data_IF_827680873708
#
_entry.id   IF_827680873708
#
_cell.length_a   1.000
_cell.length_b   1.000
_cell.length_c   1.000
_cell.angle_alpha   90.00
_cell.angle_beta   90.00
_cell.angle_gamma   90.00
#
_symmetry.space_group_name_H-M   'P 1'
#
loop_
_entity.id
_entity.type
_entity.pdbx_description
1 polymer ?
#
# COMPACT_ATOMS: atom_id res chain seq x y z
N UNK A 1 10.46 7.87 23.43
CA UNK A 1 10.52 6.88 23.86
C UNK A 1 8.67 7.09 24.01
N UNK A 2 8.34 5.85 22.70
CA UNK A 2 6.86 6.10 22.52
C UNK A 2 6.02 4.87 23.39
N UNK A 3 4.82 6.04 24.09
CA UNK A 3 3.89 4.92 24.83
C UNK A 3 3.42 3.85 24.25
N UNK A 4 3.31 2.75 24.85
CA UNK A 4 2.47 1.27 24.49
C UNK A 4 0.76 1.37 25.02
N UNK A 5 0.46 2.38 24.50
CA UNK A 5 -1.05 2.49 24.04
C UNK A 5 -1.76 1.74 22.98
N UNK A 6 -2.97 1.22 23.23
CA UNK A 6 -3.52 0.92 21.74
C UNK A 6 -3.57 2.18 20.72
N UNK A 7 -3.23 1.90 19.12
CA UNK A 7 -2.80 2.87 18.45
C UNK A 7 -4.15 3.79 18.09
N UNK A 8 -3.84 5.00 17.77
CA UNK A 8 -4.78 6.19 17.45
C UNK A 8 -4.74 6.31 15.84
N UNK A 9 -5.17 7.37 15.21
CA UNK A 9 -4.90 8.07 14.10
C UNK A 9 -4.03 9.06 14.46
N UNK A 10 -3.68 10.04 15.37
CA UNK A 10 -2.98 10.93 16.18
C UNK A 10 -1.61 10.07 16.63
N UNK A 11 -1.75 8.73 16.91
CA UNK A 11 -0.78 8.33 17.55
C UNK A 11 0.35 7.84 16.07
N UNK A 12 -0.15 7.36 15.14
CA UNK A 12 0.54 6.77 14.03
C UNK A 12 0.94 7.84 13.19
N UNK A 13 0.06 9.22 12.77
CA UNK A 13 0.72 10.56 12.62
C UNK A 13 1.87 10.73 12.87
N UNK A 14 1.92 11.03 14.21
CA UNK A 14 3.47 11.49 15.28
C UNK A 14 4.34 10.41 14.85
N UNK A 15 3.63 8.97 14.48
CA UNK A 15 5.35 8.01 14.51
C UNK A 15 5.71 7.99 13.00
N UNK A 16 4.58 8.05 11.95
CA UNK A 16 4.83 8.14 10.82
C UNK A 16 5.88 9.64 10.26
N UNK A 17 5.39 10.96 11.19
CA UNK A 17 6.18 12.06 10.83
C UNK A 17 7.30 12.02 11.27
N UNK A 18 7.56 11.40 12.64
CA UNK A 18 9.32 11.45 13.24
C UNK A 18 9.71 10.44 12.90
N UNK A 19 9.60 9.49 12.14
CA UNK A 19 10.34 8.61 11.23
C UNK A 19 10.73 9.61 9.67
N UNK A 20 9.76 10.27 9.57
CA UNK A 20 10.56 11.36 8.24
C UNK A 20 11.51 12.74 8.70
N UNK A 21 10.99 12.76 9.75
CA UNK A 21 11.83 14.23 10.25
C UNK A 21 13.11 13.58 11.21
N UNK A 22 13.26 12.27 10.88
CA UNK A 22 14.74 11.47 11.46
C UNK A 22 14.48 11.90 13.35
N UNK A 23 13.03 11.75 13.86
CA UNK A 23 12.91 12.08 15.69
C UNK A 23 12.83 10.56 16.05
N UNK A 24 12.59 9.78 15.04
CA UNK A 24 12.53 8.07 15.44
C UNK A 24 13.17 6.93 14.70
N UNK A 25 14.05 6.57 15.37
CA UNK A 25 14.56 5.24 14.68
C UNK A 25 13.73 4.09 14.40
N UNK A 26 13.79 3.53 13.17
CA UNK A 26 13.28 2.04 12.69
C UNK A 26 13.21 0.99 13.85
N UNK A 27 14.34 1.33 14.28
CA UNK A 27 14.23 0.25 15.70
C UNK A 27 13.12 0.59 16.89
N UNK A 28 13.55 1.80 16.91
CA UNK A 28 12.26 2.05 18.01
C UNK A 28 11.19 1.96 17.58
N UNK A 29 10.70 2.37 16.45
CA UNK A 29 9.66 2.18 16.02
C UNK A 29 8.99 0.32 15.91
N UNK A 30 9.99 -0.47 15.74
CA UNK A 30 9.30 -1.69 15.56
C UNK A 30 9.22 -2.29 16.81
N UNK A 31 10.21 -1.67 17.73
CA UNK A 31 9.86 -1.97 19.44
C UNK A 31 8.85 -1.70 20.12
N UNK A 32 7.97 -0.62 19.61
CA UNK A 32 6.87 0.14 20.12
C UNK A 32 5.98 -0.52 18.78
N UNK A 33 5.84 -1.24 18.08
CA UNK A 33 4.82 -2.27 17.07
C UNK A 33 4.86 -3.32 17.92
N UNK A 34 5.70 -3.90 18.22
CA UNK A 34 5.54 -5.49 18.69
C UNK A 34 5.12 -5.20 20.24
N UNK A 35 5.87 -3.99 21.16
CA UNK A 35 5.01 -4.00 22.36
C UNK A 35 3.21 -3.53 22.06
N UNK A 36 2.74 -2.65 21.26
CA UNK A 36 1.45 -2.57 20.69
C UNK A 36 1.18 -4.14 20.61
N UNK A 37 1.35 -4.33 19.52
CA UNK A 37 0.70 -5.65 18.67
C UNK A 37 0.57 -7.06 19.89
N UNK A 38 1.36 -7.10 20.88
CA UNK A 38 1.55 -8.17 21.73
C UNK A 38 -0.12 -7.71 22.86
N UNK A 39 -0.33 -6.43 23.58
CA UNK A 39 -1.07 -5.87 24.11
C UNK A 39 -2.47 -6.03 23.19
N UNK A 40 -2.82 -5.57 22.14
CA UNK A 40 -3.92 -5.42 21.65
C UNK A 40 -4.43 -6.70 20.71
N UNK A 41 -3.28 -7.72 20.10
CA UNK A 41 -3.35 -8.51 18.69
C UNK A 41 -4.11 -8.19 17.95
N UNK A 42 -5.03 -8.56 17.54
CA UNK A 42 -5.88 -8.34 15.98
C UNK A 42 -7.35 -7.52 16.45
N UNK A 43 -7.10 -7.27 17.99
CA UNK A 43 -8.10 -5.71 17.73
C UNK A 43 -7.68 -4.40 18.13
N UNK A 44 -7.36 -4.23 17.04
CA UNK A 44 -7.19 -3.14 16.18
C UNK A 44 -8.02 -1.67 16.30
N UNK A 45 -7.98 -0.76 17.31
CA UNK A 45 -9.18 0.11 17.21
C UNK A 45 -9.09 1.14 15.92
N UNK A 46 -8.28 0.82 14.86
CA UNK A 46 -8.49 1.73 14.04
C UNK A 46 -9.33 1.26 12.26
N UNK A 47 -10.46 2.24 11.90
CA UNK A 47 -10.62 2.38 10.86
C UNK A 47 -9.52 2.12 9.64
N UNK A 48 -9.97 1.47 8.38
CA UNK A 48 -8.66 1.94 7.13
C UNK A 48 -8.26 3.80 7.19
N UNK A 49 -9.63 4.13 6.99
CA UNK A 49 -9.66 5.77 6.74
C UNK A 49 -8.63 6.35 8.41
N UNK A 50 -8.24 5.55 9.12
CA UNK A 50 -7.28 6.12 10.65
C UNK A 50 -5.97 5.41 10.39
N UNK A 51 -5.80 4.87 9.18
CA UNK A 51 -4.34 4.36 9.30
C UNK A 51 -4.45 2.47 9.50
N UNK A 52 -5.33 1.84 9.96
CA UNK A 52 -5.48 0.52 9.80
C UNK A 52 -4.15 -0.40 9.07
N UNK A 53 -3.96 -0.19 7.61
CA UNK A 53 -3.44 -1.03 7.04
C UNK A 53 -1.51 -0.34 6.89
N UNK A 54 -1.73 0.92 7.65
CA UNK A 54 -0.11 1.23 7.74
C UNK A 54 0.34 0.44 9.55
N UNK A 55 -0.41 0.76 9.97
CA UNK A 55 -0.16 -0.05 11.63
C UNK A 55 0.22 -1.58 11.28
N UNK A 56 -0.01 -2.21 10.55
CA UNK A 56 0.37 -3.17 10.19
C UNK A 56 1.72 -3.20 9.29
N UNK A 57 1.83 -2.66 8.53
CA UNK A 57 2.92 -2.16 8.17
C UNK A 57 4.28 -1.92 8.44
N UNK A 58 4.09 -1.04 9.31
CA UNK A 58 5.45 -0.91 10.68
C UNK A 58 6.30 -2.16 10.75
N UNK A 59 5.00 -3.93 10.80
CA UNK A 59 5.71 -4.83 11.27
C UNK A 59 7.31 -4.90 10.23
N UNK A 60 7.43 -4.39 9.09
CA UNK A 60 8.32 -4.43 7.94
C UNK A 60 8.82 -3.19 8.22
N UNK A 61 9.17 -2.69 9.28
CA UNK A 61 9.77 -1.23 9.63
C UNK A 61 11.32 -1.22 9.01
N UNK A 62 11.68 -2.20 9.27
CA UNK A 62 13.00 -3.01 9.41
C UNK A 62 13.22 -3.72 8.74
N UNK A 63 12.23 -4.45 7.88
CA UNK A 63 12.33 -5.26 6.62
C UNK A 63 13.40 -5.00 5.62
N UNK A 64 14.24 -5.73 5.06
CA UNK A 64 15.20 -5.29 3.92
C UNK A 64 15.01 -6.20 2.16
N UNK A 65 14.78 -5.35 1.35
CA UNK A 65 14.84 -6.06 0.31
C UNK A 65 15.65 -5.35 -0.60
N UNK A 66 16.63 -6.35 -1.46
CA UNK A 66 17.93 -6.32 -2.20
C UNK A 66 19.13 -5.21 -1.57
N UNK A 67 18.62 -5.60 -0.15
CA UNK A 67 19.50 -4.53 0.55
C UNK A 67 19.10 -3.12 1.22
N UNK A 68 18.06 -2.47 0.38
CA UNK A 68 17.17 -1.46 1.49
C UNK A 68 16.04 -1.65 1.86
N UNK A 69 15.79 -0.89 2.57
CA UNK A 69 14.59 -0.87 3.62
C UNK A 69 13.41 -1.15 2.40
N UNK A 70 12.59 -2.20 3.02
CA UNK A 70 11.27 -2.72 2.57
C UNK A 70 10.54 -1.43 2.22
N UNK A 71 9.68 -0.64 3.43
CA UNK A 71 9.13 0.78 3.68
C UNK A 71 10.30 1.93 3.38
N UNK A 72 10.01 2.89 2.19
CA UNK A 72 10.78 3.75 1.87
C UNK A 72 10.25 5.09 2.62
N UNK A 73 11.36 6.12 2.80
CA UNK A 73 10.52 7.11 3.10
C UNK A 73 9.43 8.00 2.33
N UNK A 74 9.04 7.46 0.82
CA UNK A 74 8.19 8.12 0.54
C UNK A 74 6.81 7.33 0.44
N UNK A 75 7.36 5.88 1.01
CA UNK A 75 5.60 5.18 1.61
C UNK A 75 4.91 5.79 2.51
N UNK A 76 6.04 6.36 3.25
CA UNK A 76 5.72 7.01 5.13
C UNK A 76 5.01 8.36 4.68
N UNK A 77 5.65 9.33 3.56
CA UNK A 77 5.25 10.33 2.84
C UNK A 77 3.65 9.88 2.46
N UNK A 78 3.29 9.25 2.18
CA UNK A 78 1.79 8.99 1.24
C UNK A 78 1.34 8.30 2.13
N UNK A 79 1.94 7.40 3.42
CA UNK A 79 0.80 7.38 4.21
C UNK A 79 0.37 8.29 5.38
N UNK A 80 1.59 9.53 5.14
CA UNK A 80 0.85 10.81 5.89
C UNK A 80 -0.25 11.60 5.28
N UNK A 81 -0.28 11.61 3.97
CA UNK A 81 -1.36 12.44 2.94
C UNK A 81 -2.19 11.41 3.44
N UNK A 82 -2.54 10.03 3.36
CA UNK A 82 -3.31 9.41 3.56
C UNK A 82 -4.41 9.33 4.63
N UNK A 83 -3.37 10.00 6.08
CA UNK A 83 -4.16 9.93 7.11
C UNK A 83 -4.80 11.03 7.14
N UNK A 84 -3.95 11.97 6.44
CA UNK A 84 -4.34 13.40 6.55
C UNK A 84 -4.95 14.20 5.39
N UNK A 85 -6.06 12.68 4.50
CA UNK A 85 -7.07 12.69 3.97
C UNK A 85 -6.73 13.83 2.42
N UNK A 86 -5.43 13.40 2.18
CA UNK A 86 -5.06 14.27 0.77
C UNK A 86 -5.57 13.48 0.40
N UNK A 87 -6.75 14.12 -1.40
CA UNK A 87 -6.91 13.14 -2.08
C UNK A 87 -5.82 12.82 -3.08
N UNK A 88 -5.83 11.99 -3.63
CA UNK A 88 -4.92 10.70 -4.67
C UNK A 88 -4.82 11.99 -6.49
N UNK A 89 -4.23 11.84 -6.93
CA UNK A 89 -3.51 12.65 -8.24
C UNK A 89 -4.49 11.79 -9.14
N UNK A 90 -3.86 12.95 -10.11
CA UNK A 90 -4.35 12.60 -11.93
C UNK A 90 -3.14 11.96 -12.36
N UNK A 91 -3.45 10.77 -13.25
CA UNK A 91 -2.35 9.98 -13.85
C UNK A 91 -2.69 10.08 -15.10
N UNK A 92 -3.34 11.08 -16.03
CA UNK A 92 -3.88 11.08 -17.23
C UNK A 92 -4.96 10.23 -18.02
N UNK A 93 -5.23 10.12 -19.17
CA UNK A 93 -6.10 9.60 -19.79
C UNK A 93 -7.27 8.84 -18.94
N UNK A 94 -8.02 9.95 -18.22
CA UNK A 94 -9.07 9.31 -17.41
C UNK A 94 -8.60 8.82 -15.84
N UNK A 95 -7.40 8.53 -15.84
CA UNK A 95 -6.99 7.40 -14.44
C UNK A 95 -6.62 8.38 -13.62
N UNK A 96 -7.05 8.06 -12.39
CA UNK A 96 -6.63 8.94 -11.73
C UNK A 96 -6.36 7.99 -10.37
N UNK A 97 -4.81 8.34 -9.81
CA UNK A 97 -4.51 7.42 -8.39
C UNK A 97 -5.76 7.50 -6.86
N UNK A 98 -6.57 6.86 -6.65
CA UNK A 98 -7.04 6.96 -5.53
C UNK A 98 -6.41 6.34 -3.81
N UNK A 99 -6.35 7.13 -3.27
CA UNK A 99 -5.60 7.01 -1.56
C UNK A 99 -6.51 6.06 -1.15
N UNK A 100 -5.94 5.27 -0.16
CA UNK A 100 -6.44 4.19 0.39
C UNK A 100 -8.05 4.45 0.97
N UNK A 101 -7.58 5.52 2.17
CA UNK A 101 -9.15 6.27 2.27
C UNK A 101 -10.10 6.43 1.42
N UNK A 102 -9.59 6.92 0.38
CA UNK A 102 -10.80 6.89 -0.66
C UNK A 102 -11.25 5.60 -1.51
N UNK A 103 -10.63 4.78 -1.30
CA UNK A 103 -10.72 3.21 -1.40
C UNK A 103 -11.88 2.70 -0.50
N UNK A 104 -13.00 2.23 -0.98
CA UNK A 104 -13.57 1.44 -0.16
C UNK A 104 -13.42 -0.10 -0.25
N UNK A 105 -12.78 -0.23 0.73
CA UNK A 105 -12.16 -1.86 1.30
C UNK A 105 -13.45 -2.97 1.47
N UNK A 106 -14.39 -3.01 1.64
CA UNK A 106 -15.57 -3.48 1.21
C UNK A 106 -15.77 -4.09 -0.15
N UNK A 107 -15.31 -3.33 -1.17
CA UNK A 107 -15.96 -3.17 -2.35
C UNK A 107 -14.82 -4.64 -3.17
N UNK A 108 -15.43 -6.13 -3.30
CA UNK A 108 -15.38 -6.89 -3.80
C UNK A 108 -14.41 -6.83 -4.82
N UNK A 109 -13.10 -6.89 -5.17
CA UNK A 109 -11.85 -6.79 -6.28
C UNK A 109 -11.47 -8.24 -6.83
N UNK A 110 -12.15 -8.73 -8.16
CA UNK A 110 -11.28 -9.88 -8.47
C UNK A 110 -10.71 -9.74 -9.44
N UNK A 111 -9.21 -10.71 -9.54
CA UNK A 111 -8.00 -11.10 -10.02
C UNK A 111 -8.77 -11.10 -11.52
N UNK A 112 -8.11 -9.80 -12.25
CA UNK A 112 -8.30 -9.92 -13.77
C UNK A 112 -7.58 -10.22 -14.62
N UNK A 113 -5.90 -9.34 -13.96
CA UNK A 113 -4.89 -10.02 -14.71
C UNK A 113 -3.56 -10.42 -14.03
N UNK A 114 -2.66 -11.32 -14.58
CA UNK A 114 -1.65 -11.20 -14.19
C UNK A 114 -0.48 -10.28 -14.74
N UNK A 115 0.18 -9.80 -14.39
CA UNK A 115 0.83 -8.35 -15.50
C UNK A 115 2.16 -9.03 -15.38
N UNK A 116 3.37 -8.87 -16.23
CA UNK A 116 4.89 -8.66 -16.28
C UNK A 116 5.22 -7.82 -15.80
N UNK A 117 5.57 -8.32 -14.49
CA UNK A 117 6.78 -6.95 -13.98
C UNK A 117 7.89 -6.44 -14.36
N UNK A 118 7.07 -5.15 -15.09
CA UNK A 118 8.32 -4.01 -15.62
C UNK A 118 8.76 -3.03 -15.03
N UNK A 119 10.12 -3.07 -14.42
CA UNK A 119 10.42 -2.49 -13.12
C UNK A 119 10.73 -1.16 -13.27
N UNK A 120 10.47 -0.31 -14.30
CA UNK A 120 10.36 0.97 -14.93
C UNK A 120 9.22 1.40 -14.70
N UNK A 121 8.44 0.87 -15.29
CA UNK A 121 7.14 1.15 -15.18
C UNK A 121 6.00 1.42 -14.11
N UNK A 122 6.45 0.45 -12.78
CA UNK A 122 5.71 0.30 -11.82
C UNK A 122 6.33 1.10 -10.81
N UNK A 123 7.64 1.40 -11.09
CA UNK A 123 8.12 2.24 -9.84
C UNK A 123 7.62 3.74 -10.35
N UNK A 124 7.46 4.15 -11.37
CA UNK A 124 7.05 5.57 -12.04
C UNK A 124 6.03 6.02 -11.37
N UNK A 125 4.80 4.96 -11.25
CA UNK A 125 3.92 5.32 -10.20
C UNK A 125 3.44 5.42 -8.58
N UNK A 126 2.75 6.74 -8.32
CA UNK A 126 2.58 6.70 -7.27
C UNK A 126 2.11 5.53 -6.21
N UNK A 127 3.06 4.83 -6.49
CA UNK A 127 2.88 3.05 -5.53
C UNK A 127 3.22 3.36 -4.20
N UNK A 128 2.68 2.48 -3.43
CA UNK A 128 2.71 2.63 -1.85
C UNK A 128 2.97 1.55 -1.53
N UNK A 129 4.12 1.12 -0.82
CA UNK A 129 4.56 -0.15 -0.28
C UNK A 129 3.72 -0.37 1.48
N UNK A 130 4.09 -1.73 1.94
CA UNK A 130 2.99 -1.77 3.07
C UNK A 130 2.79 -3.50 3.33
N UNK A 131 1.88 -3.87 4.06
CA UNK A 131 1.28 -5.23 4.75
C UNK A 131 0.32 -5.63 3.87
N UNK A 132 -0.62 -6.52 4.19
CA UNK A 132 -2.49 -7.10 3.97
C UNK A 132 -2.14 -8.02 5.63
N UNK A 133 -3.34 -7.62 6.56
CA UNK A 133 -2.69 -8.31 7.92
C UNK A 133 -2.18 -9.65 7.60
N UNK A 134 -2.97 -10.50 7.00
CA UNK A 134 -2.60 -12.17 6.93
C UNK A 134 -2.56 -12.65 5.99
N UNK A 135 -1.11 -12.99 5.75
CA UNK A 135 -0.10 -13.28 6.27
C UNK A 135 0.98 -12.41 6.43
N UNK A 136 0.69 -10.72 6.80
CA UNK A 136 1.20 -9.88 6.85
C UNK A 136 2.33 -9.90 5.73
N UNK A 137 1.69 -10.24 4.23
CA UNK A 137 2.50 -10.22 2.61
C UNK A 137 2.79 -8.71 2.79
N UNK A 138 4.23 -8.86 2.64
CA UNK A 138 5.20 -7.80 1.89
C UNK A 138 4.49 -7.40 0.35
N UNK A 139 3.97 -5.86 0.49
CA UNK A 139 3.49 -5.60 -0.82
C UNK A 139 3.62 -4.61 -1.85
N UNK A 140 3.61 -4.20 -2.68
CA UNK A 140 3.45 -2.87 -3.24
C UNK A 140 2.17 -2.22 -4.31
N UNK A 141 1.69 -1.70 -3.82
CA UNK A 141 0.51 -1.32 -4.91
C UNK A 141 0.10 -0.15 -4.87
N UNK A 142 -1.30 0.11 -5.84
CA UNK A 142 -1.55 1.36 -6.18
C UNK A 142 -3.01 1.37 -6.30
N UNK A 143 -3.90 2.14 -5.66
CA UNK A 143 -5.69 2.34 -6.33
C UNK A 143 -5.42 3.05 -7.24
N UNK A 144 -6.66 2.80 -8.08
CA UNK A 144 -6.48 3.37 -9.19
C UNK A 144 -8.33 3.78 -9.61
N UNK A 145 -8.93 4.82 -10.08
CA UNK A 145 -10.17 4.98 -10.71
C UNK A 145 -9.92 4.96 -12.44
N UNK A 146 -10.55 4.21 -12.80
CA UNK A 146 -10.77 4.70 -14.55
C UNK A 146 -12.03 4.07 -15.13
N UNK A 147 -12.40 5.39 -15.54
CA UNK A 147 -14.17 5.34 -16.27
C UNK A 147 -14.68 4.66 -15.02
N UNK A 148 -14.81 5.82 -13.86
CA UNK A 148 -15.95 5.29 -12.84
C UNK A 148 -15.55 3.88 -12.34
N UNK A 149 -14.75 3.10 -12.77
CA UNK A 149 -14.26 1.53 -11.65
C UNK A 149 -13.48 2.04 -11.23
N UNK A 150 -13.30 0.86 -9.80
CA UNK A 150 -11.94 0.57 -8.94
C UNK A 150 -11.15 -0.58 -9.34
N UNK A 151 -9.74 -0.29 -9.23
CA UNK A 151 -9.02 -1.46 -9.63
C UNK A 151 -7.54 -1.02 -8.48
N UNK A 152 -7.15 -2.40 -8.45
CA UNK A 152 -5.94 -2.09 -7.87
C UNK A 152 -5.28 -3.08 -8.07
N UNK A 153 -3.58 -2.30 -8.68
CA UNK A 153 -2.32 -2.76 -9.10
C UNK A 153 -1.75 -2.78 -8.08
N UNK A 154 -1.56 -4.63 -7.72
CA UNK A 154 -0.71 -4.98 -6.67
C UNK A 154 0.43 -6.01 -7.16
N UNK A 155 1.79 -5.81 -6.60
CA UNK A 155 2.74 -6.27 -6.69
C UNK A 155 3.30 -7.02 -5.17
N UNK A 156 2.92 -8.09 -5.35
CA UNK A 156 3.25 -9.27 -4.09
C UNK A 156 5.31 -9.15 -3.95
N UNK A 157 5.28 -8.95 -2.80
CA UNK A 157 6.76 -8.74 -3.13
C UNK A 157 7.67 -10.14 -2.22
N UNK A 158 7.85 -11.21 -2.69
CA UNK A 158 8.11 -12.36 -2.28
C UNK A 158 9.52 -12.51 -1.92
N UNK A 159 9.92 -11.65 -3.02
CA UNK A 159 12.10 -11.66 -2.68
C UNK A 159 12.05 -12.48 -3.28
N UNK A 160 13.44 -12.77 -3.88
CA UNK A 160 14.60 -14.04 -4.84
C UNK A 160 13.93 -14.02 -6.26
N UNK A 161 13.48 -12.72 -6.46
CA UNK A 161 13.10 -12.56 -8.10
C UNK A 161 11.52 -13.32 -8.56
N UNK A 162 10.71 -13.66 -7.27
CA UNK A 162 9.53 -14.22 -7.48
C UNK A 162 8.20 -13.01 -7.71
N UNK A 163 8.53 -11.72 -7.76
CA UNK A 163 7.38 -10.98 -7.59
C UNK A 163 6.66 -11.64 -8.29
N UNK A 164 5.03 -10.95 -7.92
CA UNK A 164 3.87 -11.10 -8.90
C UNK A 164 3.14 -10.46 -8.87
N UNK A 165 2.81 -9.71 -9.67
CA UNK A 165 2.19 -8.05 -10.33
C UNK A 165 0.51 -8.53 -10.59
N UNK A 166 -0.26 -8.02 -10.01
CA UNK A 166 -2.03 -8.53 -10.91
C UNK A 166 -2.48 -7.07 -10.78
N UNK A 167 -3.94 -7.18 -11.50
CA UNK A 167 -4.71 -6.24 -11.90
C UNK A 167 -6.13 -6.67 -11.01
N UNK A 168 -6.48 -6.05 -9.64
CA UNK A 168 -8.00 -6.25 -9.50
C UNK A 168 -8.86 -4.89 -9.68
N UNK A 169 -9.92 -5.76 -9.90
CA UNK A 169 -10.86 -4.59 -10.15
C UNK A 169 -12.58 -5.18 -10.09
N UNK A 170 -13.32 -4.00 -9.38
CA UNK A 170 -14.60 -4.33 -9.63
C UNK A 170 -15.26 -4.50 -10.72
N UNK A 171 -14.84 -4.05 -11.61
CA UNK A 171 -15.47 -4.59 -13.34
C UNK A 171 -14.63 -5.81 -13.30
N UNK A 172 -15.50 -7.00 -14.57
CA UNK A 172 -15.00 -8.11 -14.54
C UNK A 172 -14.58 -8.21 -16.95
N UNK A 173 -14.89 -6.81 -16.93
CA UNK A 173 -14.45 -6.63 -18.26
C UNK A 173 -13.06 -6.46 -18.81
N UNK A 174 -12.54 -7.64 -19.22
CA UNK A 174 -11.21 -7.75 -20.07
C UNK A 174 -10.44 -6.41 -21.10
N UNK A 175 -11.37 -6.26 -21.97
CA UNK A 175 -11.26 -4.80 -22.76
C UNK A 175 -10.85 -3.48 -21.73
N UNK A 176 -11.75 -3.50 -20.90
CA UNK A 176 -11.40 -2.00 -20.44
C UNK A 176 -10.23 -2.53 -18.57
N UNK A 177 -10.33 -3.27 -18.53
CA UNK A 177 -8.88 -3.73 -17.79
C UNK A 177 -7.55 -3.61 -18.82
N UNK A 178 -7.83 -4.16 -20.01
CA UNK A 178 -6.88 -3.74 -21.11
C UNK A 178 -6.25 -2.79 -21.55
N UNK A 179 -7.46 -1.49 -21.15
CA UNK A 179 -7.27 -0.28 -21.52
C UNK A 179 -6.04 0.23 -20.52
N UNK A 180 -7.05 0.40 -19.41
CA UNK A 180 -6.30 0.84 -18.49
C UNK A 180 -5.04 0.11 -18.21
N UNK A 181 -4.22 -0.74 -18.39
CA UNK A 181 -2.80 -1.26 -18.42
C UNK A 181 -2.66 -1.38 -19.57
N UNK A 182 -2.79 -0.89 -20.65
CA UNK A 182 -1.98 -0.07 -21.95
C UNK A 182 -1.72 1.45 -21.62
N UNK A 183 -2.99 2.34 -20.85
CA UNK A 183 -2.74 3.71 -20.39
C UNK A 183 -1.40 3.56 -19.20
N UNK A 184 -1.27 2.84 -18.10
CA UNK A 184 -0.81 2.57 -17.93
C UNK A 184 1.29 2.06 -18.43
N UNK A 185 1.32 2.15 -19.38
CA UNK A 185 2.04 1.16 -19.96
C UNK A 185 2.16 -0.22 -19.96
N UNK A 186 1.58 -0.83 -19.41
CA UNK A 186 1.78 -2.63 -19.38
C UNK A 186 1.41 -2.77 -20.95
N UNK A 187 2.06 -3.74 -21.21
CA UNK A 187 1.69 -4.72 -22.61
C UNK A 187 1.60 -6.28 -22.63
N UNK A 188 2.08 -6.18 -21.57
CA UNK A 188 2.31 -8.07 -21.32
C UNK A 188 1.39 -8.27 -20.16
N UNK A 189 0.26 -9.07 -20.02
CA UNK A 189 -0.77 -9.95 -19.17
C UNK A 189 -1.33 -10.48 -19.87
N UNK A 190 -1.74 -11.24 -18.94
CA UNK A 190 -2.88 -12.64 -18.98
C UNK A 190 -4.29 -12.53 -18.08
N UNK A 191 -5.08 -12.62 -19.14
CA UNK A 191 -6.00 -12.68 -18.37
C UNK A 191 -6.29 -14.15 -18.16
N UNK A 192 -7.46 -15.00 -17.14
CA UNK A 192 -7.89 -16.34 -16.61
C UNK A 192 -9.24 -16.35 -17.69
#
# INVERSE_FOLDING_TARGET
MLLVKPPSKGTLRVIISGVLESQFSRDEILSWYQAVFKKIEWHLPLTWEDGYWYFYSLAHINARVGGEYFLRLKDMDEYLRDIDCEAGSFLGGNVRHLRVFESEPQLLRWPLAEVELVDNVFDRLPTTRGSFERPLSMVEHIHLLFDSDKYLLVRQCEGGGKDQLFLLGTNRDRRKAADLLERLTFFNYIFP
#
